data_IF_008163728178
#
_entry.id   IF_008163728178
#
_cell.length_a   1.000
_cell.length_b   1.000
_cell.length_c   1.000
_cell.angle_alpha   90.00
_cell.angle_beta   90.00
_cell.angle_gamma   90.00
#
_symmetry.space_group_name_H-M   'P 1'
#
loop_
_entity.id
_entity.type
_entity.pdbx_description
1 polymer ?
#
# COMPACT_ATOMS: atom_id res chain seq x y z
N UNK A 1 -12.73 -22.14 -5.12
CA UNK A 1 -12.48 -21.41 -4.77
C UNK A 1 -12.42 -21.37 -3.00
N UNK A 2 -11.17 -20.71 -3.03
CA UNK A 2 -10.21 -20.63 -1.31
C UNK A 2 -11.33 -19.55 -1.02
N UNK A 3 -11.37 -19.92 0.42
CA UNK A 3 -12.13 -19.20 1.15
C UNK A 3 -10.81 -17.74 1.50
N UNK A 4 -10.45 -16.39 1.57
CA UNK A 4 -9.95 -15.68 2.50
C UNK A 4 -10.17 -15.63 3.46
N UNK A 5 -9.41 -14.53 4.51
CA UNK A 5 -9.55 -14.31 5.74
C UNK A 5 -8.73 -13.54 6.15
N UNK A 6 -8.92 -12.60 7.25
CA UNK A 6 -8.76 -11.44 7.58
C UNK A 6 -8.20 -11.69 9.24
N UNK A 7 -7.64 -11.03 9.57
CA UNK A 7 -6.96 -10.56 11.43
C UNK A 7 -7.32 -9.77 11.60
N UNK A 8 -8.02 -9.32 12.54
CA UNK A 8 -8.45 -7.75 13.14
C UNK A 8 -7.47 -8.22 14.72
N UNK A 9 -6.49 -7.07 14.65
CA UNK A 9 -5.77 -6.80 15.69
C UNK A 9 -6.01 -4.70 16.50
N UNK A 10 -6.51 -5.30 17.67
CA UNK A 10 -7.16 -4.34 18.47
C UNK A 10 -6.22 -2.99 18.16
N UNK A 11 -6.44 -1.85 18.37
CA UNK A 11 -5.04 -0.76 19.38
C UNK A 11 -5.19 -1.52 20.69
N UNK A 12 -4.15 -0.97 21.13
CA UNK A 12 -3.76 -1.73 22.32
C UNK A 12 -4.62 -0.73 23.55
N UNK A 13 -4.90 -1.51 24.70
CA UNK A 13 -5.56 -0.77 25.57
C UNK A 13 -4.66 0.62 26.77
N UNK A 14 -5.76 1.41 26.72
CA UNK A 14 -5.06 2.67 27.41
C UNK A 14 -4.69 3.59 26.19
N UNK A 15 -4.52 2.97 24.76
CA UNK A 15 -3.86 3.71 24.11
C UNK A 15 -4.66 5.14 23.29
N UNK A 16 -4.26 5.84 23.23
CA UNK A 16 -4.91 7.05 22.63
C UNK A 16 -5.10 6.91 21.43
N UNK A 17 -6.67 7.13 21.39
CA UNK A 17 -7.18 6.76 19.96
C UNK A 17 -8.19 7.74 18.91
N UNK A 18 -7.82 9.03 19.63
CA UNK A 18 -8.51 10.23 19.07
C UNK A 18 -6.92 11.63 18.96
N UNK A 19 -7.08 12.31 18.34
CA UNK A 19 -5.92 13.51 18.00
C UNK A 19 -7.03 14.98 17.74
N UNK A 20 -6.73 15.69 18.79
CA UNK A 20 -7.73 16.95 18.30
C UNK A 20 -9.69 16.75 18.52
N UNK A 21 -10.31 15.19 18.81
CA UNK A 21 -11.20 15.28 18.18
C UNK A 21 -12.02 14.19 17.56
N UNK A 22 -10.90 14.22 16.43
CA UNK A 22 -11.04 13.13 15.56
C UNK A 22 -10.26 11.52 15.52
N UNK A 23 -11.08 10.60 15.81
CA UNK A 23 -10.95 9.21 16.13
C UNK A 23 -10.03 8.99 14.45
N UNK A 24 -8.75 8.09 15.21
CA UNK A 24 -7.52 7.42 14.22
C UNK A 24 -7.84 6.39 13.15
N UNK A 25 -7.45 6.45 12.00
CA UNK A 25 -8.30 5.30 11.58
C UNK A 25 -7.70 4.09 11.51
N UNK A 26 -8.69 3.05 11.10
CA UNK A 26 -7.94 1.71 10.68
C UNK A 26 -7.49 1.71 9.69
N UNK A 27 -6.16 0.46 9.92
CA UNK A 27 -5.38 0.32 8.66
C UNK A 27 -5.93 -1.18 8.13
N UNK A 28 -6.30 -1.19 6.94
CA UNK A 28 -6.18 -2.46 5.84
C UNK A 28 -4.57 -2.80 4.99
N UNK A 29 -4.10 -4.06 5.81
CA UNK A 29 -2.78 -4.34 5.01
C UNK A 29 -2.85 -5.72 4.36
N UNK A 30 -2.19 -5.12 3.54
CA UNK A 30 -1.43 -6.61 2.44
C UNK A 30 -0.43 -6.81 2.08
N UNK A 31 -0.09 -7.94 2.67
CA UNK A 31 1.71 -8.66 2.81
C UNK A 31 2.62 -8.68 1.67
N UNK A 32 3.31 -8.52 1.43
CA UNK A 32 4.71 -9.13 0.55
C UNK A 32 4.31 -10.25 -0.16
N UNK A 33 5.03 -10.55 -1.30
CA UNK A 33 5.71 -11.73 -1.53
C UNK A 33 5.18 -12.00 -3.12
N UNK A 34 5.54 -11.08 -3.67
CA UNK A 34 5.49 -11.23 -5.52
C UNK A 34 4.01 -11.83 -6.49
N UNK A 35 2.82 -12.04 -5.30
CA UNK A 35 1.64 -12.50 -6.22
C UNK A 35 1.71 -14.26 -6.01
N UNK A 36 3.18 -14.52 -5.44
CA UNK A 36 3.31 -15.68 -5.17
C UNK A 36 3.11 -16.90 -4.30
N UNK A 37 3.63 -15.75 -3.04
CA UNK A 37 3.47 -16.69 -1.51
C UNK A 37 2.86 -15.33 -0.09
N UNK A 38 3.74 -15.44 0.75
CA UNK A 38 2.96 -14.43 1.54
C UNK A 38 2.22 -14.97 2.10
N UNK A 39 2.06 -13.92 3.62
CA UNK A 39 1.23 -14.52 4.81
C UNK A 39 1.19 -13.55 5.85
N UNK A 40 -0.59 -13.08 5.58
CA UNK A 40 -0.49 -11.97 6.45
C UNK A 40 -0.36 -11.72 7.95
N UNK A 41 0.19 -13.10 8.44
CA UNK A 41 0.25 -13.25 10.17
C UNK A 41 1.98 -13.26 10.58
N UNK A 42 2.54 -13.05 9.17
CA UNK A 42 4.19 -13.11 9.35
C UNK A 42 5.20 -12.41 10.65
N UNK A 43 6.08 -13.08 11.37
CA UNK A 43 6.53 -12.39 12.27
C UNK A 43 6.78 -11.46 12.16
N UNK A 44 7.12 -10.20 11.12
CA UNK A 44 7.79 -9.02 11.68
C UNK A 44 6.85 -8.24 10.91
N UNK A 45 5.77 -8.46 10.43
CA UNK A 45 4.55 -7.83 9.98
C UNK A 45 3.88 -7.69 11.26
N UNK A 46 3.81 -8.63 12.40
CA UNK A 46 2.99 -8.57 13.90
C UNK A 46 3.73 -7.61 14.45
N UNK A 47 5.04 -7.20 14.80
CA UNK A 47 5.59 -6.45 15.16
C UNK A 47 5.29 -4.63 15.04
N UNK A 48 5.72 -4.65 13.24
CA UNK A 48 5.44 -3.57 13.02
C UNK A 48 3.46 -3.28 13.20
N UNK A 49 2.35 -4.10 13.09
CA UNK A 49 1.24 -3.96 13.25
C UNK A 49 0.81 -3.60 15.09
N UNK A 50 2.22 -4.64 15.87
CA UNK A 50 1.81 -3.89 17.44
C UNK A 50 2.10 -2.43 17.49
N UNK A 51 3.57 -1.92 16.69
CA UNK A 51 3.56 -0.48 16.93
C UNK A 51 2.36 0.40 16.44
N UNK A 52 1.57 0.16 15.98
CA UNK A 52 0.04 1.06 15.46
C UNK A 52 -0.50 0.67 16.14
N UNK A 53 -1.70 -0.38 16.96
CA UNK A 53 -1.69 -0.90 18.17
C UNK A 53 -1.21 0.35 19.25
N UNK A 54 -0.13 -0.14 19.54
CA UNK A 54 0.46 0.65 20.69
C UNK A 54 0.33 2.12 20.56
N UNK A 55 0.25 2.62 19.20
CA UNK A 55 -0.11 4.05 19.30
C UNK A 55 -1.74 4.43 18.46
N UNK A 56 -2.49 3.18 19.06
CA UNK A 56 -4.14 3.47 18.93
C UNK A 56 -4.57 3.14 17.61
N UNK A 57 -3.86 2.72 16.68
CA UNK A 57 -4.55 2.51 15.24
C UNK A 57 -4.57 0.74 15.82
N UNK A 58 -6.00 0.68 15.30
CA UNK A 58 -6.19 -0.86 15.03
C UNK A 58 -6.23 -1.33 12.94
N UNK A 59 -5.92 -2.55 13.03
CA UNK A 59 -5.30 -3.17 11.91
C UNK A 59 -6.32 -4.48 11.45
N UNK A 60 -6.54 -4.66 10.26
CA UNK A 60 -6.88 -5.57 9.53
C UNK A 60 -5.82 -6.44 8.65
N UNK A 61 -5.17 -7.07 8.87
CA UNK A 61 -4.52 -8.06 7.83
C UNK A 61 -5.06 -8.92 7.17
N UNK A 62 -4.85 -8.85 5.73
CA UNK A 62 -5.84 -9.20 4.71
C UNK A 62 -5.10 -10.49 4.08
N UNK A 63 -5.87 -11.59 3.61
CA UNK A 63 -5.73 -12.21 2.63
C UNK A 63 -5.53 -11.75 1.09
N UNK A 64 -5.05 -12.55 0.21
CA UNK A 64 -5.53 -11.90 -0.94
C UNK A 64 -4.60 -13.48 -1.96
N UNK A 65 -5.74 -13.75 -3.60
CA UNK A 65 -5.31 -14.36 -4.08
C UNK A 65 -4.06 -14.00 -4.98
N UNK A 66 -3.24 -15.55 -4.26
CA UNK A 66 -1.93 -15.29 -5.35
C UNK A 66 -2.05 -15.64 -6.85
N UNK A 67 -2.05 -14.54 -7.66
CA UNK A 67 -2.35 -15.18 -9.22
C UNK A 67 -0.87 -15.49 -9.62
N UNK A 68 0.37 -15.08 -9.13
CA UNK A 68 1.58 -15.67 -10.02
C UNK A 68 1.95 -17.15 -9.13
N UNK A 69 0.91 -17.59 -7.97
CA UNK A 69 1.55 -18.96 -7.41
C UNK A 69 1.17 -20.41 -8.43
N UNK A 70 2.42 -20.83 -8.72
CA UNK A 70 2.48 -21.87 -9.76
C UNK A 70 2.62 -21.69 -11.06
N UNK A 71 2.58 -20.35 -11.32
CA UNK A 71 2.01 -19.50 -12.76
C UNK A 71 4.10 -19.71 -13.58
N UNK A 72 4.74 -20.41 -14.78
CA UNK A 72 5.69 -20.24 -14.92
C UNK A 72 5.60 -20.06 -16.30
N UNK A 73 5.28 -18.62 -16.43
CA UNK A 73 5.54 -17.97 -18.16
C UNK A 73 6.85 -16.73 -18.36
N UNK A 74 7.07 -16.52 -19.71
CA UNK A 74 7.75 -15.74 -19.96
C UNK A 74 7.68 -14.24 -20.98
N UNK A 75 8.07 -13.15 -20.68
CA UNK A 75 7.68 -12.23 -22.05
C UNK A 75 6.62 -11.40 -21.61
N UNK A 76 5.52 -11.47 -22.92
CA UNK A 76 4.48 -10.54 -23.01
C UNK A 76 3.48 -11.60 -22.05
N UNK A 77 3.22 -12.74 -21.48
CA UNK A 77 2.27 -13.59 -21.07
C UNK A 77 2.48 -13.72 -19.27
N UNK A 78 3.89 -13.40 -19.41
CA UNK A 78 4.01 -13.03 -17.79
C UNK A 78 3.47 -10.85 -17.45
N UNK A 79 3.51 -10.42 -18.43
CA UNK A 79 2.96 -9.03 -18.19
C UNK A 79 1.39 -9.19 -18.27
N UNK A 80 0.66 -9.57 -18.55
CA UNK A 80 -0.49 -10.39 -18.58
C UNK A 80 -0.92 -11.26 -17.07
N UNK A 81 -0.02 -12.06 -16.97
CA UNK A 81 -0.10 -12.57 -15.01
C UNK A 81 -0.22 -11.52 -14.56
N UNK A 82 0.77 -10.68 -14.61
CA UNK A 82 0.90 -10.25 -13.48
C UNK A 82 0.04 -9.15 -13.37
N UNK A 83 -0.53 -8.31 -14.74
CA UNK A 83 -1.63 -7.52 -14.33
C UNK A 83 -3.31 -8.33 -14.24
N UNK A 84 -3.09 -9.24 -14.10
CA UNK A 84 -4.41 -10.11 -13.60
C UNK A 84 -4.00 -10.50 -12.23
N UNK A 85 -2.86 -10.95 -11.92
CA UNK A 85 -2.70 -10.75 -10.75
C UNK A 85 -3.05 -9.46 -9.77
N UNK A 86 -2.65 -8.30 -10.25
CA UNK A 86 -3.30 -7.03 -9.43
C UNK A 86 -4.33 -6.77 -9.42
N UNK A 87 -5.30 -7.63 -10.92
CA UNK A 87 -6.55 -7.10 -10.79
C UNK A 87 -7.39 -7.88 -9.43
N UNK A 88 -6.74 -8.87 -9.68
CA UNK A 88 -7.65 -10.06 -8.35
C UNK A 88 -7.43 -9.25 -6.81
N UNK A 89 -6.22 -9.28 -7.09
CA UNK A 89 -5.79 -8.40 -5.50
C UNK A 89 -6.53 -7.48 -5.16
N UNK A 90 -7.03 -6.57 -6.30
CA UNK A 90 -8.03 -5.54 -6.07
C UNK A 90 -9.15 -5.81 -5.66
N UNK A 91 -9.84 -6.50 -6.21
CA UNK A 91 -10.98 -7.42 -6.25
C UNK A 91 -10.98 -7.61 -4.25
N UNK A 92 -10.14 -8.61 -3.58
CA UNK A 92 -10.07 -9.35 -2.42
C UNK A 92 -9.45 -7.71 -1.65
N UNK A 93 -9.35 -6.77 -2.03
CA UNK A 93 -8.85 -5.65 -1.16
C UNK A 93 -10.05 -4.80 -1.18
N UNK A 94 -10.91 -4.63 -2.19
CA UNK A 94 -12.60 -4.13 -2.26
C UNK A 94 -13.30 -4.97 -1.31
N UNK A 95 -13.69 -6.04 -1.63
CA UNK A 95 -14.37 -7.25 -1.14
C UNK A 95 -13.54 -7.16 0.54
N UNK A 96 -12.50 -7.51 1.23
CA UNK A 96 -12.15 -6.83 2.31
C UNK A 96 -12.33 -5.82 3.14
N UNK A 97 -12.00 -4.71 2.21
CA UNK A 97 -12.99 -3.33 2.84
C UNK A 97 -14.52 -3.32 2.89
N UNK A 98 -15.21 -3.47 2.17
CA UNK A 98 -17.17 -4.05 2.13
C UNK A 98 -17.19 -4.54 3.52
N UNK A 99 -16.50 -5.49 3.56
CA UNK A 99 -17.06 -6.56 4.57
C UNK A 99 -16.47 -5.97 6.05
N UNK A 100 -15.59 -5.14 6.31
CA UNK A 100 -14.54 -4.56 6.83
C UNK A 100 -15.95 -3.11 7.73
N UNK A 101 -16.16 -2.63 6.42
CA UNK A 101 -17.72 -1.13 6.29
C UNK A 101 -18.88 -2.21 7.35
N UNK A 102 -19.22 -3.51 6.55
CA UNK A 102 -20.55 -3.65 6.89
C UNK A 102 -20.31 -3.95 8.21
N UNK A 103 -19.17 -4.27 8.85
CA UNK A 103 -19.31 -4.64 10.46
C UNK A 103 -18.59 -3.72 10.99
N UNK A 104 -18.23 -2.62 10.78
CA UNK A 104 -17.70 -1.18 11.70
C UNK A 104 -18.10 -1.42 12.84
N UNK A 105 -19.55 -1.37 13.44
CA UNK A 105 -19.83 -1.23 14.75
C UNK A 105 -18.72 -2.40 15.85
N UNK A 106 -19.42 -3.45 15.06
CA UNK A 106 -18.77 -5.11 15.91
C UNK A 106 -17.07 -4.46 16.19
N UNK A 107 -16.02 -4.15 15.10
CA UNK A 107 -14.78 -3.80 15.17
C UNK A 107 -14.65 -2.55 15.85
N UNK A 108 -15.48 -1.73 15.95
CA UNK A 108 -15.53 -0.48 16.86
C UNK A 108 -14.47 1.09 16.17
N UNK A 109 -14.69 0.56 15.00
CA UNK A 109 -14.30 1.45 14.02
C UNK A 109 -14.95 2.85 13.16
N UNK A 110 -14.77 3.89 12.12
CA UNK A 110 -15.50 4.47 11.75
C UNK A 110 -15.65 3.80 10.05
N UNK A 111 -16.44 4.04 9.42
CA UNK A 111 -16.55 3.06 7.97
C UNK A 111 -15.90 3.84 7.10
N UNK A 112 -15.76 5.06 6.91
CA UNK A 112 -15.17 5.92 6.41
C UNK A 112 -13.93 6.51 6.73
N UNK A 113 -13.39 6.39 7.62
CA UNK A 113 -12.20 6.10 8.15
C UNK A 113 -10.95 5.13 7.99
N UNK A 114 -10.76 4.63 6.58
CA UNK A 114 -10.22 3.57 6.32
C UNK A 114 -8.88 4.06 5.94
N UNK A 115 -7.84 3.53 6.16
CA UNK A 115 -6.24 3.39 5.85
C UNK A 115 -5.93 1.97 4.94
N UNK A 116 -5.47 2.02 3.69
CA UNK A 116 -4.99 1.17 2.82
C UNK A 116 -3.65 1.12 3.11
N UNK A 117 -2.99 -0.40 3.26
CA UNK A 117 -1.40 -0.19 3.11
C UNK A 117 -1.04 -1.51 3.04
N UNK A 118 0.13 -1.56 2.32
CA UNK A 118 0.72 -3.15 1.86
C UNK A 118 2.41 -2.60 1.99
N UNK A 119 2.65 -4.24 1.70
CA UNK A 119 4.72 -4.13 1.35
C UNK A 119 4.37 -4.84 -0.11
N UNK A 120 4.91 -4.37 -0.87
CA UNK A 120 5.65 -4.99 -1.71
C UNK A 120 4.56 -4.83 -3.24
N UNK A 121 4.21 -6.51 -3.11
CA UNK A 121 2.95 -6.88 -4.09
C UNK A 121 1.41 -6.04 -3.17
N UNK A 122 1.55 -6.27 -1.74
CA UNK A 122 0.82 -5.79 -1.35
C UNK A 122 0.57 -4.40 -1.55
N UNK A 123 1.85 -3.56 -1.17
CA UNK A 123 2.00 -1.99 -1.70
C UNK A 123 1.16 -1.87 -2.86
N UNK A 124 1.56 -2.59 -4.06
CA UNK A 124 1.06 -2.54 -5.49
C UNK A 124 -0.60 -2.63 -5.41
N UNK A 125 -0.98 -3.59 -4.73
CA UNK A 125 -2.69 -3.91 -4.18
C UNK A 125 -3.08 -2.85 -3.89
N UNK A 126 -2.64 -1.78 -2.59
CA UNK A 126 -3.14 -0.63 -2.11
C UNK A 126 -3.28 0.46 -3.16
N UNK A 127 -1.83 0.90 -3.73
CA UNK A 127 -1.71 1.91 -4.94
C UNK A 127 -2.65 1.96 -5.65
N UNK A 128 -2.88 0.60 -6.01
CA UNK A 128 -3.75 0.20 -7.40
C UNK A 128 -5.27 0.03 -7.19
N UNK A 129 -5.57 -0.20 -6.01
CA UNK A 129 -7.11 0.43 -5.30
C UNK A 129 -6.90 1.14 -5.35
N UNK A 130 -6.38 2.39 -4.82
CA UNK A 130 -6.41 3.84 -4.57
C UNK A 130 -6.84 4.50 -6.16
N UNK A 131 -5.74 3.98 -6.79
CA UNK A 131 -6.26 4.59 -8.29
C UNK A 131 -7.66 3.49 -9.04
N UNK A 132 -7.86 2.61 -8.95
CA UNK A 132 -8.75 1.82 -9.15
C UNK A 132 -10.03 2.43 -9.02
N UNK A 133 -10.36 3.30 -7.61
CA UNK A 133 -11.26 3.81 -6.68
C UNK A 133 -11.44 5.06 -7.36
N UNK A 134 -10.55 5.84 -7.90
CA UNK A 134 -10.67 7.21 -8.35
C UNK A 134 -10.41 7.78 -9.68
N UNK A 135 -10.72 6.34 -10.67
CA UNK A 135 -11.02 6.42 -11.65
C UNK A 135 -12.37 5.61 -12.15
N UNK A 136 -13.01 5.37 -10.93
CA UNK A 136 -14.63 4.81 -10.94
C UNK A 136 -14.43 3.31 -12.21
N UNK A 137 -13.20 2.84 -11.59
CA UNK A 137 -13.29 1.13 -12.50
C UNK A 137 -14.53 0.66 -11.27
N UNK A 138 -15.15 -0.59 -12.17
CA UNK A 138 -16.14 -1.74 -11.93
C UNK A 138 -15.54 -2.83 -10.96
N UNK A 139 -14.47 -2.33 -10.71
CA UNK A 139 -14.01 -3.12 -9.44
C UNK A 139 -14.33 -2.36 -8.20
N UNK A 140 -14.70 -1.30 -8.03
CA UNK A 140 -14.85 -0.41 -6.98
C UNK A 140 -16.35 -0.44 -6.70
N UNK A 141 -17.25 -1.08 -7.34
CA UNK A 141 -19.00 -1.03 -7.49
C UNK A 141 -19.39 -1.73 -6.45
N UNK A 142 -18.31 -2.62 -5.35
CA UNK A 142 -18.83 -3.65 -3.96
C UNK A 142 -18.85 -2.30 -2.91
N UNK A 143 -17.86 -1.34 -2.94
CA UNK A 143 -17.74 -0.43 -2.25
C UNK A 143 -19.25 0.26 -2.29
N UNK A 144 -19.41 1.36 -0.86
CA UNK A 144 -20.55 2.43 -0.87
C UNK A 144 -20.45 3.36 -2.22
N UNK A 145 -21.55 3.79 -2.69
CA UNK A 145 -21.12 4.89 -3.26
C UNK A 145 -20.79 6.57 -2.67
N UNK A 146 -19.38 6.93 -3.71
CA UNK A 146 -18.89 7.80 -2.97
C UNK A 146 -17.93 7.78 -1.80
N UNK A 147 -17.58 6.44 -1.50
CA UNK A 147 -16.36 5.61 -0.52
C UNK A 147 -15.28 6.39 -1.17
N UNK A 148 -14.04 6.99 0.09
CA UNK A 148 -12.86 7.42 -0.17
C UNK A 148 -11.71 6.80 0.67
N UNK A 149 -10.62 6.21 0.52
CA UNK A 149 -10.10 5.97 1.85
C UNK A 149 -9.25 7.03 2.14
N UNK A 150 -9.10 7.06 3.51
CA UNK A 150 -8.84 8.10 4.32
C UNK A 150 -7.25 8.40 3.67
N UNK A 151 -6.51 7.33 3.70
CA UNK A 151 -5.22 7.76 3.07
C UNK A 151 -4.29 6.35 2.43
N UNK A 152 -3.25 6.11 2.11
CA UNK A 152 -2.65 4.79 1.36
C UNK A 152 -0.93 5.06 2.27
N UNK A 153 -0.31 3.98 2.25
CA UNK A 153 0.79 3.76 2.93
C UNK A 153 1.16 2.52 2.08
N UNK A 154 2.35 2.67 1.43
CA UNK A 154 2.99 2.25 0.88
C UNK A 154 4.76 1.96 0.90
N UNK A 155 4.87 0.42 0.91
CA UNK A 155 5.86 0.11 0.95
C UNK A 155 6.32 -0.23 -0.32
N UNK A 156 7.49 0.12 -1.01
CA UNK A 156 7.94 -0.31 -2.29
C UNK A 156 7.05 -0.59 -3.77
N UNK A 157 6.17 -0.21 -3.57
CA UNK A 157 4.71 0.06 -4.16
C UNK A 157 5.44 0.37 -5.84
N UNK A 158 3.80 0.28 -6.00
CA UNK A 158 3.77 0.91 -8.25
C UNK A 158 2.42 0.56 -8.10
N UNK A 159 1.93 1.70 -9.21
CA UNK A 159 0.73 1.62 -10.04
C UNK A 159 0.93 0.65 -11.46
N UNK A 160 -0.13 -0.12 -11.95
CA UNK A 160 -0.29 -0.67 -13.06
C UNK A 160 -0.83 0.63 -13.87
N UNK A 161 -0.63 0.92 -14.74
CA UNK A 161 -1.65 1.65 -16.02
C UNK A 161 -1.13 1.62 -17.19
N UNK A 162 -2.26 1.65 -18.35
CA UNK A 162 -2.67 1.02 -19.86
C UNK A 162 -2.51 2.51 -20.31
N UNK A 163 -2.08 3.68 -19.66
CA UNK A 163 -2.68 5.09 -20.07
C UNK A 163 -1.08 5.45 -20.03
N UNK A 164 0.38 5.09 -20.40
CA UNK A 164 1.61 5.50 -20.69
C UNK A 164 1.71 6.70 -19.14
N UNK A 165 0.62 6.36 -18.05
CA UNK A 165 1.33 7.52 -17.24
C UNK A 165 0.36 7.20 -15.82
N UNK A 166 0.68 7.21 -14.81
CA UNK A 166 -0.79 7.73 -13.40
C UNK A 166 -1.33 8.77 -13.81
N UNK A 167 -2.70 8.51 -13.59
CA UNK A 167 -3.60 9.57 -13.95
C UNK A 167 -4.96 9.72 -13.13
N UNK A 168 -5.52 10.57 -12.25
CA UNK A 168 -6.67 10.11 -11.40
C UNK A 168 -7.90 10.80 -11.66
N UNK A 169 -9.03 10.37 -12.29
CA UNK A 169 -10.11 11.06 -12.35
C UNK A 169 -10.51 12.13 -11.37
N UNK A 170 -10.74 11.17 -10.28
CA UNK A 170 -10.99 12.59 -9.02
C UNK A 170 -9.81 12.53 -8.26
N UNK A 171 -9.61 13.30 -7.07
CA UNK A 171 -8.55 13.56 -6.16
C UNK A 171 -7.88 12.31 -5.62
N UNK A 172 -6.76 11.76 -5.41
CA UNK A 172 -6.69 10.73 -4.66
C UNK A 172 -6.17 11.06 -3.08
N UNK A 173 -6.92 10.12 -2.14
CA UNK A 173 -6.62 10.27 -0.62
C UNK A 173 -4.98 10.60 -0.73
N UNK A 174 -4.46 11.37 0.38
CA UNK A 174 -2.77 11.16 0.57
C UNK A 174 -2.27 10.06 0.66
N UNK A 175 -0.69 9.86 0.12
CA UNK A 175 -0.51 9.13 0.30
C UNK A 175 0.95 9.32 0.54
N UNK A 176 1.05 8.08 1.24
CA UNK A 176 2.71 7.72 1.83
C UNK A 176 3.59 7.26 0.84
N UNK A 177 4.93 7.22 0.17
CA UNK A 177 5.58 6.75 -0.69
C UNK A 177 6.96 6.26 0.55
N UNK A 178 7.34 5.00 0.56
CA UNK A 178 8.29 4.23 1.48
C UNK A 178 9.02 3.34 0.05
N UNK A 179 10.17 3.97 -0.38
CA UNK A 179 11.13 3.58 -1.40
C UNK A 179 12.31 3.61 -1.32
N UNK A 180 13.10 2.63 -2.01
CA UNK A 180 14.58 2.58 -1.70
C UNK A 180 15.04 3.19 -3.67
N UNK A 181 15.73 4.01 -3.34
CA UNK A 181 16.03 4.61 -4.67
C UNK A 181 17.02 3.65 -6.09
N UNK A 182 17.48 2.51 -5.25
CA UNK A 182 17.71 1.77 -6.14
C UNK A 182 16.97 0.16 -6.46
N UNK A 183 15.67 0.97 -5.97
CA UNK A 183 14.85 -0.58 -6.19
C UNK A 183 14.31 -0.94 -7.26
N UNK A 184 14.96 -2.09 -7.96
CA UNK A 184 14.35 -2.80 -9.24
C UNK A 184 13.61 -4.05 -9.26
N UNK A 185 13.43 -4.67 -8.20
CA UNK A 185 12.18 -5.60 -7.32
C UNK A 185 10.70 -4.83 -8.34
N UNK A 186 10.66 -3.83 -7.45
CA UNK A 186 9.61 -3.07 -7.83
C UNK A 186 10.37 -2.11 -8.06
N UNK A 187 9.78 -1.63 -9.30
CA UNK A 187 10.84 -0.14 -9.67
C UNK A 187 10.29 1.01 -9.10
N UNK A 188 11.46 1.93 -8.56
CA UNK A 188 11.07 2.97 -7.99
C UNK A 188 10.97 4.04 -8.97
N UNK A 189 11.38 4.00 -10.37
CA UNK A 189 11.12 4.51 -11.25
C UNK A 189 9.50 4.40 -12.33
N UNK A 190 9.79 3.48 -13.60
CA UNK A 190 8.89 2.99 -14.47
C UNK A 190 9.23 2.14 -15.11
N UNK A 191 8.92 0.99 -15.61
CA UNK A 191 9.24 -0.07 -16.55
C UNK A 191 7.75 0.25 -17.24
N UNK A 192 8.25 0.68 -18.66
CA UNK A 192 7.47 0.58 -19.93
C UNK A 192 7.18 0.37 -21.10
N UNK A 193 6.31 -0.35 -21.50
CA UNK A 193 6.14 -0.64 -22.56
C UNK A 193 5.13 -0.11 -23.98
N UNK A 194 5.43 0.66 -25.12
CA UNK A 194 4.19 1.60 -25.16
C UNK A 194 3.51 2.66 -23.89
N UNK A 195 1.99 2.49 -24.12
CA UNK A 195 1.22 2.78 -23.00
C UNK A 195 1.05 2.17 -21.69
N UNK A 196 1.64 0.57 -21.94
CA UNK A 196 1.37 -0.14 -20.63
C UNK A 196 2.67 0.20 -19.89
N UNK A 197 2.77 0.62 -18.66
CA UNK A 197 3.90 0.50 -17.89
C UNK A 197 3.39 0.26 -16.20
N UNK A 198 4.73 -0.25 -15.53
CA UNK A 198 4.52 0.17 -13.78
C UNK A 198 5.37 1.10 -13.64
N UNK A 199 4.62 1.84 -12.62
CA UNK A 199 4.79 3.33 -12.15
C UNK A 199 5.07 3.72 -10.70
N UNK A 200 7.04 3.65 -10.20
CA UNK A 200 6.84 3.51 -9.31
C UNK A 200 6.87 5.11 -8.16
N UNK A 201 7.39 5.12 -7.03
CA UNK A 201 6.77 6.30 -6.19
C UNK A 201 7.62 7.60 -6.75
N UNK A 202 8.35 6.89 -7.05
CA UNK A 202 8.86 8.35 -8.07
C UNK A 202 8.43 9.26 -8.98
N UNK A 203 7.63 8.31 -9.83
CA UNK A 203 6.61 8.49 -10.99
C UNK A 203 5.40 9.04 -10.24
N UNK A 204 4.92 8.11 -9.28
CA UNK A 204 3.46 8.85 -8.78
C UNK A 204 3.76 9.85 -7.95
N UNK A 205 4.84 10.14 -7.60
CA UNK A 205 5.08 11.73 -6.49
C UNK A 205 4.81 12.23 -7.83
N UNK A 206 5.58 12.68 -8.76
CA UNK A 206 5.66 14.00 -9.69
C UNK A 206 4.27 14.20 -10.53
N UNK A 207 3.21 13.20 -10.07
CA UNK A 207 2.09 12.69 -11.19
C UNK A 207 1.10 13.89 -9.93
N UNK A 208 1.32 13.50 -8.79
CA UNK A 208 0.49 14.19 -7.59
C UNK A 208 0.32 15.66 -7.43
N UNK A 209 1.81 15.83 -7.45
CA UNK A 209 2.70 16.92 -7.49
C UNK A 209 2.06 17.89 -8.81
N UNK A 210 1.90 17.53 -9.87
CA UNK A 210 1.59 18.08 -10.95
C UNK A 210 0.21 18.76 -11.40
N UNK A 211 -0.90 17.74 -10.27
CA UNK A 211 -2.06 17.82 -10.35
C UNK A 211 -2.26 18.69 -8.86
N UNK A 212 -1.03 19.19 -8.53
CA UNK A 212 -1.51 19.31 -7.00
C UNK A 212 -1.81 18.76 -5.48
N UNK A 213 -1.94 17.30 -5.92
CA UNK A 213 -2.77 16.96 -4.84
C UNK A 213 -1.49 16.14 -3.75
N UNK A 214 -2.11 16.39 -2.12
CA UNK A 214 -1.03 16.42 -1.43
C UNK A 214 -0.16 14.51 -1.47
N UNK A 215 1.05 14.63 -1.21
CA UNK A 215 1.72 13.61 -0.89
C UNK A 215 2.86 13.46 0.64
N UNK A 216 3.05 12.28 0.72
CA UNK A 216 4.47 12.16 1.40
C UNK A 216 5.68 11.54 0.83
N UNK A 217 6.35 11.43 0.42
CA UNK A 217 7.58 10.48 -0.16
C UNK A 217 8.87 10.38 0.23
N UNK A 218 9.37 9.84 1.08
CA UNK A 218 10.59 9.11 1.92
C UNK A 218 11.49 8.08 1.05
N UNK A 219 12.45 8.86 0.28
CA UNK A 219 13.23 8.01 -0.63
C UNK A 219 14.59 7.74 0.12
N UNK A 220 14.63 6.42 -0.05
CA UNK A 220 15.86 5.65 0.77
C UNK A 220 16.73 5.95 -0.24
N UNK A 221 17.68 6.45 -0.21
CA UNK A 221 19.22 6.64 -0.50
C UNK A 221 19.78 5.44 -0.37
N UNK A 222 20.20 4.35 -2.19
CA UNK A 222 20.67 3.36 -2.25
C UNK A 222 19.89 1.89 -1.79
N UNK A 223 19.05 2.32 -1.10
CA UNK A 223 18.10 1.35 -0.52
C UNK A 223 17.47 0.65 -2.16
N UNK A 224 17.03 -0.97 -1.51
CA UNK A 224 16.72 -1.38 -2.48
C UNK A 224 15.31 -1.91 -2.69
N UNK A 225 15.28 -3.61 -2.69
CA UNK A 225 13.71 -3.71 -2.73
C UNK A 225 13.21 -4.32 -0.76
N UNK A 226 14.63 -3.61 -0.28
CA UNK A 226 14.26 -3.98 1.83
C UNK A 226 13.42 -3.09 1.80
N UNK A 227 13.14 -2.06 1.57
CA UNK A 227 12.32 -1.04 1.95
C UNK A 227 10.92 -1.83 2.09
N UNK A 228 10.70 -2.63 1.51
CA UNK A 228 9.02 -3.30 1.76
C UNK A 228 9.24 -4.31 3.25
N UNK A 229 10.23 -4.50 3.44
CA UNK A 229 10.06 -5.39 5.16
C UNK A 229 10.73 -4.43 6.03
N UNK A 230 11.44 -2.78 5.71
CA UNK A 230 11.80 -1.77 7.10
C UNK A 230 10.68 -1.38 7.58
N UNK A 231 9.63 -1.73 7.59
CA UNK A 231 8.68 -0.89 8.63
C UNK A 231 8.26 -1.02 9.72
N UNK A 232 9.05 -1.80 10.58
CA UNK A 232 9.62 -1.13 11.60
C UNK A 232 10.19 0.43 12.04
N UNK A 233 11.34 0.45 11.17
CA UNK A 233 12.14 1.59 11.00
C UNK A 233 11.92 2.86 10.66
N UNK A 234 10.99 2.56 9.60
CA UNK A 234 10.23 3.50 9.06
C UNK A 234 9.12 3.62 10.18
N UNK A 235 8.84 3.86 10.99
CA UNK A 235 7.61 3.75 11.66
C UNK A 235 7.69 5.39 11.75
N UNK A 236 8.08 6.31 12.50
CA UNK A 236 8.36 7.81 12.26
C UNK A 236 7.51 8.52 11.36
N UNK A 237 8.01 7.70 10.19
CA UNK A 237 7.28 9.04 9.11
C UNK A 237 5.92 8.02 8.79
N UNK A 238 5.58 7.19 8.98
CA UNK A 238 4.05 6.58 9.34
C UNK A 238 3.25 7.08 9.60
N UNK A 239 4.07 7.24 11.34
CA UNK A 239 3.02 7.88 12.50
C UNK A 239 2.91 9.75 12.02
N UNK A 240 3.75 10.45 11.61
CA UNK A 240 4.07 12.01 11.16
C UNK A 240 2.62 11.93 10.03
N UNK A 241 2.76 10.80 9.05
CA UNK A 241 1.50 11.02 7.65
C UNK A 241 -0.10 10.55 8.64
N UNK A 242 -0.05 9.65 9.48
CA UNK A 242 -0.95 9.07 10.33
C UNK A 242 -1.57 10.57 10.54
N UNK A 243 -0.98 11.49 11.58
CA UNK A 243 -1.30 12.32 12.17
C UNK A 243 -1.36 13.60 10.97
N UNK A 244 -0.79 13.87 10.83
CA UNK A 244 -0.64 15.17 10.00
C UNK A 244 -1.20 15.43 8.64
N UNK A 245 -0.98 14.22 7.65
CA UNK A 245 -2.38 14.05 6.30
C UNK A 245 -3.37 13.44 6.25
N UNK A 246 -3.56 12.49 7.47
CA UNK A 246 -4.68 11.53 7.64
C UNK A 246 -6.21 11.93 8.09
N UNK A 247 -5.47 12.14 9.79
CA UNK A 247 -6.49 12.97 10.81
C UNK A 247 -6.99 14.86 10.56
N UNK A 248 -5.30 15.25 11.02
CA UNK A 248 -5.24 16.68 10.56
C UNK A 248 -5.42 17.07 9.55
N UNK A 249 -5.64 16.33 8.18
CA UNK A 249 -5.78 17.08 6.89
C UNK A 249 -5.05 18.23 6.45
N UNK A 250 -3.60 18.19 6.78
CA UNK A 250 -2.98 19.67 6.03
C UNK A 250 -3.04 19.85 4.93
N UNK A 251 -2.87 18.96 3.93
CA UNK A 251 -2.68 19.34 2.72
C UNK A 251 -1.38 19.41 2.14
N UNK A 252 -0.45 18.83 3.03
CA UNK A 252 1.11 19.52 3.04
C UNK A 252 1.72 18.51 2.19
N UNK A 253 2.62 18.77 1.20
CA UNK A 253 3.32 18.03 -0.02
C UNK A 253 5.27 17.59 0.86
N UNK A 254 5.37 16.73 1.14
CA UNK A 254 6.74 16.29 1.91
C UNK A 254 7.23 15.06 1.13
N UNK A 255 8.68 15.58 0.73
CA UNK A 255 9.83 14.86 -0.32
C UNK A 255 10.65 14.60 0.40
N UNK A 256 11.13 13.93 1.14
CA UNK A 256 12.54 13.26 2.48
C UNK A 256 13.21 12.78 1.13
N UNK A 257 14.80 12.75 1.04
CA UNK A 257 15.66 12.04 0.85
C UNK A 257 16.04 11.45 1.84
N UNK A 258 16.08 10.42 2.35
CA UNK A 258 16.37 9.46 3.90
C UNK A 258 18.07 8.96 2.96
N UNK A 259 19.05 9.56 4.13
CA UNK A 259 20.52 8.98 3.95
C UNK A 259 20.64 8.41 5.34
N UNK A 260 20.11 8.18 5.75
CA UNK A 260 20.41 7.25 7.86
C UNK A 260 20.93 5.74 7.65
N UNK A 261 22.31 5.87 8.42
CA UNK A 261 22.88 4.64 8.44
C UNK A 261 22.52 3.75 9.85
N UNK A 262 21.73 4.65 10.26
CA UNK A 262 20.60 3.44 11.28
C UNK A 262 19.86 2.55 10.64
N UNK A 263 19.07 3.06 9.87
CA UNK A 263 17.94 2.14 8.38
C UNK A 263 19.25 0.83 8.04
N UNK A 264 19.03 -0.46 8.54
CA UNK A 264 19.93 -1.42 7.39
C UNK A 264 19.62 -1.31 6.30
N UNK A 265 20.90 -1.63 5.72
CA UNK A 265 20.61 -1.83 3.96
C UNK A 265 20.61 -3.42 3.75
N UNK A 266 19.54 -4.23 3.26
CA UNK A 266 19.67 -5.26 2.74
C UNK A 266 19.59 -5.30 1.80
N UNK A 267 20.52 -5.71 0.74
CA UNK A 267 20.81 -5.80 -0.78
C UNK A 267 20.67 -7.11 -1.29
N UNK A 268 20.13 -7.87 -0.51
CA UNK A 268 20.14 -9.65 -0.84
C UNK A 268 18.57 -10.01 -2.20
N UNK A 269 17.85 -8.54 -2.35
CA UNK A 269 16.92 -8.86 -3.39
C UNK A 269 17.30 -7.74 -4.51
N UNK A 270 17.95 -7.62 -5.29
CA UNK A 270 17.92 -6.65 -6.35
C UNK A 270 17.44 -6.41 -7.41
N UNK A 271 16.77 -7.68 -7.58
CA UNK A 271 16.07 -7.88 -9.25
C UNK A 271 14.71 -8.34 -9.22
N UNK A 272 13.91 -8.41 -9.59
CA UNK A 272 12.79 -8.82 -10.16
C UNK A 272 13.27 -10.64 -10.48
N UNK A 273 14.01 -10.25 -11.09
CA UNK A 273 14.62 -12.54 -10.99
C UNK A 273 14.80 -13.08 -9.79
N UNK A 274 15.22 -12.71 -8.66
CA UNK A 274 16.04 -12.56 -7.29
C UNK A 274 14.44 -13.31 -6.46
N UNK A 275 13.64 -12.71 -6.97
CA UNK A 275 11.97 -13.64 -6.15
C UNK A 275 11.75 -14.90 -7.02
N UNK A 276 12.33 -15.01 -8.01
CA UNK A 276 11.88 -16.19 -8.88
C UNK A 276 13.11 -16.99 -8.66
N UNK A 277 14.23 -17.21 -7.89
CA UNK A 277 15.27 -18.25 -7.83
C UNK A 277 14.57 -18.92 -5.96
#
# INVERSE_FOLDING_TARGET
>A
DSALYLDFYKAADGSVREIDGKKKPAVIFAFGGGFMGGQRDKTHYQQWIKLLNDNGYPVFSIDYRLGLKGVSVKGVKMIKAIRHSIEIGVEDMFAATSFIIDNADKFGIEPDNLVISGSSAGAIISLQSEYELCNHSKLASVLPDGFKYAGVISFSGAIFSTHGRVKYADAPAPQLLLHGTADRVVTYKSIRVFNLGLFGSSKISRQLDKFGYPYTIVRYKNHTHDIADLMYYTFPEQLRFLEESVIKKTGRTVDILMDDPIVPVDNTLRTLGDLYK
#
